data_IF_438600513453
#
_entry.id   IF_438600513453
#
_cell.length_a   1.000
_cell.length_b   1.000
_cell.length_c   1.000
_cell.angle_alpha   90.00
_cell.angle_beta   90.00
_cell.angle_gamma   90.00
#
_symmetry.space_group_name_H-M   'P 1'
#
loop_
_entity.id
_entity.type
_entity.pdbx_description
1 polymer ?
#
# COMPACT_ATOMS: atom_id res chain seq x y z
N UNK A 1 -4.08 22.84 17.88
CA UNK A 1 -3.13 22.47 17.18
C UNK A 1 -2.09 23.53 16.91
N UNK A 2 -1.25 24.03 16.84
CA UNK A 2 -0.62 25.23 15.52
C UNK A 2 0.12 24.84 14.52
N UNK A 3 -0.01 25.60 13.21
CA UNK A 3 0.26 25.21 12.36
C UNK A 3 1.66 24.10 12.52
N UNK A 4 2.80 24.01 12.82
CA UNK A 4 3.85 23.13 13.19
C UNK A 4 3.56 21.75 13.73
N UNK A 5 2.48 21.58 14.19
CA UNK A 5 1.80 20.43 14.56
C UNK A 5 0.78 19.79 13.88
N UNK A 6 0.18 20.61 12.77
CA UNK A 6 -0.29 20.25 11.58
C UNK A 6 0.79 19.68 10.43
N UNK A 7 1.78 20.48 10.22
CA UNK A 7 2.71 19.58 9.22
C UNK A 7 3.28 18.68 9.45
N UNK A 8 3.54 18.09 11.23
CA UNK A 8 4.46 17.50 11.35
C UNK A 8 3.07 15.85 11.23
N UNK A 9 1.52 16.12 11.90
CA UNK A 9 0.82 15.00 12.02
C UNK A 9 0.79 14.63 10.04
N UNK A 10 0.83 15.98 9.09
CA UNK A 10 0.77 15.66 7.80
C UNK A 10 2.00 14.50 7.30
N UNK A 11 3.27 14.41 8.05
CA UNK A 11 4.55 14.17 7.75
C UNK A 11 4.17 12.51 8.46
N UNK A 12 3.56 12.71 9.76
CA UNK A 12 3.36 11.18 10.16
C UNK A 12 2.12 10.05 9.57
N UNK A 13 1.04 10.91 8.72
CA UNK A 13 0.16 9.95 8.17
C UNK A 13 0.70 9.34 6.80
N UNK A 14 1.72 10.22 6.26
CA UNK A 14 2.35 10.18 4.95
C UNK A 14 3.45 8.92 5.25
N UNK A 15 4.25 9.07 6.51
CA UNK A 15 4.96 7.83 6.79
C UNK A 15 3.95 6.64 7.16
N UNK A 16 3.32 6.83 8.11
CA UNK A 16 2.26 5.44 7.88
C UNK A 16 1.54 5.07 6.61
N UNK A 17 1.39 5.72 6.09
CA UNK A 17 0.92 5.34 4.50
C UNK A 17 2.16 4.29 3.78
N UNK A 18 3.70 5.25 3.75
CA UNK A 18 4.47 4.35 3.61
C UNK A 18 4.96 2.94 4.43
N UNK A 19 4.49 3.26 5.46
CA UNK A 19 4.57 1.48 6.30
C UNK A 19 3.52 0.39 5.94
N UNK A 20 2.45 0.96 5.64
CA UNK A 20 1.24 0.07 4.73
C UNK A 20 2.04 -0.24 3.41
N UNK A 21 2.63 0.61 2.91
CA UNK A 21 3.27 -0.12 1.25
C UNK A 21 4.43 -1.12 1.24
N UNK A 22 5.34 -1.01 2.62
CA UNK A 22 6.32 -1.43 2.37
C UNK A 22 5.77 -2.80 2.87
N UNK A 23 5.01 -2.76 3.92
CA UNK A 23 4.60 -4.18 4.69
C UNK A 23 3.98 -5.04 3.60
N UNK A 24 2.75 -4.51 2.59
CA UNK A 24 2.62 -5.00 1.13
C UNK A 24 3.65 -5.48 0.66
N UNK A 25 4.83 -4.84 0.35
CA UNK A 25 5.87 -5.02 -0.55
C UNK A 25 6.47 -6.51 -0.27
N UNK A 26 6.68 -6.53 1.14
CA UNK A 26 7.65 -7.58 2.29
C UNK A 26 6.66 -8.54 2.03
N UNK A 27 5.79 -8.88 2.00
CA UNK A 27 4.00 -9.28 1.89
C UNK A 27 4.30 -10.38 0.75
N UNK A 28 3.79 -9.26 -0.91
CA UNK A 28 3.97 -9.74 -1.66
C UNK A 28 5.33 -10.71 -1.79
N UNK A 29 6.55 -10.02 -1.76
CA UNK A 29 7.59 -10.74 -2.21
C UNK A 29 7.64 -12.51 -1.08
N UNK A 30 7.57 -12.31 0.07
CA UNK A 30 7.41 -13.37 0.63
C UNK A 30 6.66 -14.64 0.16
N UNK A 31 5.61 -14.44 -0.22
CA UNK A 31 4.11 -14.98 -0.80
C UNK A 31 4.83 -15.67 -2.27
N UNK A 32 5.47 -14.89 -2.74
CA UNK A 32 6.13 -15.26 -4.17
C UNK A 32 7.40 -16.37 -4.12
N UNK A 33 8.49 -15.29 -2.73
CA UNK A 33 9.24 -16.48 -2.63
C UNK A 33 8.99 -18.03 -2.28
N UNK A 34 8.46 -17.83 -1.67
CA UNK A 34 7.60 -18.75 -0.51
C UNK A 34 7.07 -20.14 -2.01
N UNK A 35 6.15 -19.45 -3.22
CA UNK A 35 5.91 -20.52 -3.85
C UNK A 35 6.80 -20.92 -4.82
N UNK A 36 7.93 -19.66 -5.30
CA UNK A 36 9.01 -20.06 -5.99
C UNK A 36 9.92 -21.29 -5.29
N UNK A 37 10.10 -21.12 -4.53
CA UNK A 37 10.93 -22.54 -3.75
C UNK A 37 10.55 -24.02 -3.84
N UNK A 38 9.23 -23.69 -3.91
CA UNK A 38 8.46 -25.49 -3.43
C UNK A 38 8.74 -26.15 -5.01
N UNK A 39 9.14 -27.55 -4.39
CA UNK A 39 9.44 -28.39 -5.69
C UNK A 39 7.77 -29.03 -6.38
N UNK A 40 6.95 -29.20 -5.41
CA UNK A 40 6.33 -30.41 -5.25
C UNK A 40 4.79 -29.34 -5.78
N UNK A 41 3.66 -30.29 -6.78
CA UNK A 41 3.02 -29.15 -6.63
C UNK A 41 1.95 -29.33 -5.30
N UNK A 42 1.35 -28.00 -4.91
CA UNK A 42 0.33 -28.23 -3.53
C UNK A 42 -1.15 -27.40 -4.00
N UNK A 43 -2.04 -27.72 -4.63
CA UNK A 43 -3.10 -27.33 -5.15
C UNK A 43 -3.87 -26.49 -3.86
N UNK A 44 -4.10 -27.46 -2.32
CA UNK A 44 -4.60 -26.26 -1.27
C UNK A 44 -3.76 -25.69 -0.42
N UNK A 45 -2.17 -26.08 -0.22
CA UNK A 45 -1.53 -24.67 0.18
C UNK A 45 -2.10 -23.76 -0.78
N UNK A 46 -1.20 -23.41 -1.95
CA UNK A 46 -1.75 -22.63 -3.06
C UNK A 46 -2.66 -21.66 -2.76
N UNK A 47 -4.32 -22.19 -2.78
CA UNK A 47 -5.46 -21.88 -2.67
C UNK A 47 -5.49 -21.42 -1.20
N UNK A 48 -5.00 -21.99 0.02
CA UNK A 48 -4.94 -21.39 1.26
C UNK A 48 -3.84 -19.78 1.03
N UNK A 49 -2.81 -20.00 0.73
CA UNK A 49 -2.04 -18.92 0.40
C UNK A 49 -2.44 -17.90 -0.13
N UNK A 50 -3.22 -17.85 -1.18
CA UNK A 50 -4.04 -17.08 -2.08
C UNK A 50 -5.38 -16.22 -1.10
N UNK A 51 -6.06 -17.07 -0.11
CA UNK A 51 -7.03 -16.66 0.91
C UNK A 51 -6.30 -15.96 1.50
N UNK A 52 -4.95 -15.88 2.21
CA UNK A 52 -4.86 -15.55 3.22
C UNK A 52 -4.24 -14.02 3.31
N UNK A 53 -3.24 -14.22 1.62
CA UNK A 53 -3.01 -13.06 1.03
C UNK A 53 -4.50 -12.65 0.61
N UNK A 54 -5.40 -12.56 0.01
CA UNK A 54 -6.27 -11.79 -0.16
C UNK A 54 -7.14 -11.32 1.00
N UNK A 55 -6.96 -11.76 2.25
CA UNK A 55 -7.51 -11.04 3.82
C UNK A 55 -6.69 -9.69 4.19
N UNK A 56 -5.18 -10.31 3.79
CA UNK A 56 -4.03 -9.10 4.22
C UNK A 56 -4.45 -8.41 3.59
N UNK A 57 -4.25 -8.38 2.33
CA UNK A 57 -4.45 -7.43 1.23
C UNK A 57 -5.46 -6.59 1.25
N UNK A 58 -6.56 -7.34 1.58
CA UNK A 58 -7.84 -6.12 1.99
C UNK A 58 -7.72 -5.25 3.31
N UNK A 59 -7.61 -5.94 4.20
CA UNK A 59 -7.51 -4.93 5.43
C UNK A 59 -6.37 -4.03 5.24
N UNK A 60 -5.23 -4.23 4.68
CA UNK A 60 -4.33 -3.29 4.22
C UNK A 60 -4.76 -1.91 3.28
N UNK A 61 -5.19 -2.40 2.61
CA UNK A 61 -6.11 -1.67 1.62
C UNK A 61 -7.16 -0.59 2.24
N UNK A 62 -7.76 -1.06 3.57
CA UNK A 62 -8.42 -1.06 4.02
C UNK A 62 -7.88 0.94 5.32
N UNK A 63 -6.76 0.02 5.71
CA UNK A 63 -6.02 0.73 6.38
C UNK A 63 -4.84 2.50 5.66
N UNK A 64 -4.75 1.82 4.74
CA UNK A 64 -4.57 2.44 3.27
C UNK A 64 -5.54 4.02 3.26
N UNK A 65 -6.79 3.43 3.29
CA UNK A 65 -8.13 4.58 2.75
C UNK A 65 -8.29 5.12 4.04
N UNK A 66 -8.03 4.65 5.26
CA UNK A 66 -8.37 5.60 6.39
C UNK A 66 -7.14 6.68 6.49
N UNK A 67 -5.88 6.21 6.36
CA UNK A 67 -4.69 7.13 6.27
C UNK A 67 -5.01 8.54 5.57
N UNK A 68 -5.19 7.97 4.06
CA UNK A 68 -5.78 8.62 2.98
C UNK A 68 -6.44 10.08 3.41
N UNK A 69 -7.83 9.02 4.28
CA UNK A 69 -8.79 10.32 4.48
C UNK A 69 -8.07 11.09 5.61
N UNK A 70 -7.30 10.69 6.17
CA UNK A 70 -6.62 11.87 7.38
C UNK A 70 -5.95 12.28 6.99
N UNK A 71 -4.51 12.07 5.95
CA UNK A 71 -4.42 13.00 5.11
C UNK A 71 -5.06 14.22 4.32
N UNK A 72 -6.11 13.96 3.59
CA UNK A 72 -6.45 15.11 3.14
C UNK A 72 -7.22 15.67 4.02
N UNK A 73 -7.68 15.61 5.21
CA UNK A 73 -8.84 16.48 6.17
C UNK A 73 -7.52 17.19 7.03
N UNK A 74 -6.11 16.86 7.38
CA UNK A 74 -5.16 17.32 7.85
C UNK A 74 -4.54 18.44 6.49
N UNK A 75 -4.45 18.27 5.40
CA UNK A 75 -4.13 18.95 4.38
C UNK A 75 -5.35 20.45 4.51
N UNK A 76 -6.80 20.06 4.44
CA UNK A 76 -7.93 21.02 4.78
C UNK A 76 -7.67 21.93 5.70
N UNK A 77 -6.85 21.45 7.06
CA UNK A 77 -6.94 22.32 8.22
C UNK A 77 -5.45 23.21 8.22
N UNK A 78 -4.60 22.49 7.65
CA UNK A 78 -3.67 23.43 7.34
C UNK A 78 -4.12 24.11 6.82
N UNK A 79 -4.32 24.62 5.65
CA UNK A 79 -4.82 25.28 4.82
C UNK A 79 -6.00 26.52 5.29
N UNK A 80 -6.79 26.19 5.84
CA UNK A 80 -7.90 27.07 7.05
C UNK A 80 -7.41 27.17 7.91
N UNK A 81 -6.40 27.13 8.54
CA UNK A 81 -4.99 27.67 9.54
C UNK A 81 -4.84 29.21 9.75
N UNK A 82 -5.13 29.93 8.69
CA UNK A 82 -4.69 31.61 8.90
C UNK A 82 -6.02 32.14 8.36
N UNK A 83 -6.85 31.44 7.80
CA UNK A 83 -8.68 31.93 7.44
C UNK A 83 -9.11 32.65 8.77
N UNK A 84 -8.33 32.12 9.65
CA UNK A 84 -8.63 32.87 11.40
C UNK A 84 -7.85 33.94 12.19
N UNK A 85 -6.86 34.48 11.22
CA UNK A 85 -6.17 35.95 11.85
C UNK A 85 -5.09 35.47 12.68
N UNK A 86 -4.00 34.73 12.50
CA UNK A 86 -2.71 34.06 12.74
C UNK A 86 -1.94 35.25 12.42
N UNK A 87 -1.28 36.11 12.62
CA UNK A 87 -0.46 36.99 12.06
C UNK A 87 1.04 36.56 12.86
N UNK A 88 1.65 35.79 11.91
CA UNK A 88 2.84 35.14 11.87
C UNK A 88 3.90 35.64 10.57
N UNK A 89 4.78 36.44 10.20
CA UNK A 89 5.58 36.70 8.90
C UNK A 89 6.39 35.43 8.51
N UNK A 90 6.84 34.93 9.56
CA UNK A 90 7.58 33.99 9.62
C UNK A 90 6.58 32.27 8.90
N UNK A 91 5.52 32.67 9.19
CA UNK A 91 4.53 31.45 8.52
C UNK A 91 4.51 31.20 7.25
N UNK A 92 4.61 32.46 6.17
CA UNK A 92 4.21 32.98 4.92
C UNK A 92 5.35 32.27 4.18
N UNK A 93 6.50 32.72 4.69
CA UNK A 93 7.61 31.78 3.64
C UNK A 93 8.08 30.52 3.41
N UNK A 94 7.66 29.95 5.17
CA UNK A 94 7.32 28.69 4.65
C UNK A 94 6.29 27.71 4.40
N UNK A 95 5.07 28.27 4.75
CA UNK A 95 4.02 27.89 3.70
C UNK A 95 4.04 27.78 2.46
N UNK A 96 4.36 29.13 1.97
CA UNK A 96 4.61 29.03 0.25
C UNK A 96 5.75 28.41 -0.71
N UNK A 97 6.32 28.11 0.34
CA UNK A 97 7.61 26.87 -0.01
C UNK A 97 7.07 25.50 0.30
N UNK A 98 6.49 24.91 1.96
CA UNK A 98 5.88 23.38 1.95
C UNK A 98 4.10 23.09 1.48
N UNK A 99 3.53 24.08 1.64
CA UNK A 99 2.49 23.84 0.86
C UNK A 99 1.94 22.76 -0.51
N UNK A 100 2.56 23.88 -1.62
CA UNK A 100 2.50 23.21 -2.87
C UNK A 100 3.06 22.13 -2.92
N UNK A 101 3.58 21.30 -2.09
CA UNK A 101 4.58 20.13 -1.91
C UNK A 101 3.38 19.26 -1.73
N UNK A 102 2.57 19.28 -0.66
CA UNK A 102 1.55 18.56 0.07
C UNK A 102 0.59 18.03 -0.96
N UNK A 103 1.15 17.14 -1.86
CA UNK A 103 0.05 16.52 -2.87
C UNK A 103 -0.16 15.06 -3.27
N UNK A 104 -1.09 14.61 -1.36
CA UNK A 104 -1.10 13.01 -1.68
C UNK A 104 -1.60 12.61 -2.88
N UNK A 105 -1.50 11.20 -3.10
CA UNK A 105 -2.07 10.39 -3.86
C UNK A 105 -3.29 10.55 -3.11
N UNK A 106 -4.44 10.24 -4.06
CA UNK A 106 -5.70 9.88 -4.08
C UNK A 106 -6.07 8.53 -3.82
N UNK A 107 -7.23 8.31 -2.74
CA UNK A 107 -7.75 7.02 -2.78
C UNK A 107 -7.84 6.23 -4.17
N UNK A 108 -8.66 6.61 -5.25
CA UNK A 108 -8.43 5.54 -6.61
C UNK A 108 -7.17 5.48 -6.90
N UNK A 109 -6.18 6.52 -6.54
CA UNK A 109 -5.48 5.77 -7.24
C UNK A 109 -4.26 5.04 -6.19
N UNK A 110 -4.39 5.02 -5.22
CA UNK A 110 -4.19 4.13 -4.19
C UNK A 110 -4.21 2.55 -4.65
N UNK A 111 -6.01 2.44 -4.60
CA UNK A 111 -6.04 1.09 -4.66
C UNK A 111 -6.49 0.74 -6.09
N UNK A 112 -6.14 1.62 -7.07
CA UNK A 112 -5.87 1.16 -8.16
C UNK A 112 -4.71 0.18 -8.24
N UNK A 113 -3.72 0.84 -7.97
CA UNK A 113 -2.04 -0.11 -7.68
C UNK A 113 -2.46 -1.13 -7.00
N UNK A 114 -2.82 -1.17 -5.81
CA UNK A 114 -2.96 -2.11 -4.50
C UNK A 114 -3.88 -3.00 -5.19
N UNK A 115 -4.89 -3.12 -5.88
CA UNK A 115 -5.79 -3.96 -6.60
C UNK A 115 -5.07 -4.92 -7.64
N UNK A 116 -4.49 -4.30 -8.90
CA UNK A 116 -3.78 -4.33 -9.61
C UNK A 116 -2.60 -5.54 -9.27
N UNK A 117 -1.86 -4.91 -8.72
CA UNK A 117 -0.80 -5.49 -7.84
C UNK A 117 -1.52 -7.26 -7.05
N UNK A 118 -2.44 -7.00 -6.38
CA UNK A 118 -3.36 -8.13 -6.03
C UNK A 118 -3.38 -9.17 -7.12
N UNK A 119 -3.93 -8.36 -8.05
CA UNK A 119 -4.53 -9.44 -9.07
C UNK A 119 -3.29 -10.20 -9.71
N UNK A 120 -2.17 -9.38 -9.86
CA UNK A 120 -0.99 -9.94 -10.39
C UNK A 120 -0.26 -11.03 -9.63
N UNK A 121 -0.23 -10.75 -8.20
CA UNK A 121 0.28 -11.60 -7.65
C UNK A 121 -0.80 -13.44 -6.89
N UNK A 122 -1.61 -13.10 -7.27
CA UNK A 122 -2.88 -14.24 -7.47
C UNK A 122 -2.56 -14.54 -8.79
N UNK A 123 -2.35 -14.07 -9.93
CA UNK A 123 -2.25 -14.84 -11.30
C UNK A 123 -0.69 -15.63 -11.01
N UNK A 124 0.45 -15.02 -10.47
CA UNK A 124 1.40 -15.20 -10.71
C UNK A 124 1.56 -16.67 -10.05
N UNK A 125 1.08 -17.08 -8.49
CA UNK A 125 1.32 -18.44 -7.33
C UNK A 125 0.08 -19.02 -8.20
N UNK A 126 -0.89 -18.65 -9.16
CA UNK A 126 -1.51 -19.85 -9.97
C UNK A 126 -0.75 -20.33 -10.86
N UNK A 127 0.13 -19.44 -11.59
CA UNK A 127 0.80 -19.82 -12.85
C UNK A 127 1.61 -20.86 -12.66
N UNK A 128 2.43 -20.32 -11.20
CA UNK A 128 3.92 -21.37 -10.94
C UNK A 128 3.17 -22.89 -10.24
N UNK A 129 1.82 -22.73 -10.11
CA UNK A 129 1.31 -23.76 -9.25
C UNK A 129 1.11 -25.21 -10.71
N UNK A 130 0.37 -24.24 -11.76
CA UNK A 130 -0.06 -24.65 -12.49
C UNK A 130 1.01 -25.37 -13.63
N UNK A 131 1.83 -24.46 -13.51
CA UNK A 131 3.99 -25.23 -14.05
C UNK A 131 3.76 -26.41 -13.61
N UNK A 132 4.44 -26.40 -12.12
CA UNK A 132 4.57 -27.90 -11.22
C UNK A 132 3.40 -28.83 -11.02
N UNK A 133 2.11 -28.64 -11.78
CA UNK A 133 1.34 -30.06 -11.78
C UNK A 133 1.65 -30.28 -13.60
N UNK A 134 1.91 -29.32 -14.36
CA UNK A 134 2.55 -30.23 -15.74
C UNK A 134 3.85 -30.55 -15.83
N UNK A 135 4.66 -30.50 -15.10
CA UNK A 135 5.75 -30.96 -15.35
C UNK A 135 6.08 -32.20 -14.23
N UNK A 136 4.94 -32.10 -13.52
CA UNK A 136 4.75 -33.29 -12.44
C UNK A 136 4.12 -34.79 -13.51
N UNK A 137 3.00 -34.36 -14.49
CA UNK A 137 2.18 -34.83 -14.69
C UNK A 137 3.22 -35.54 -16.58
N UNK A 138 3.46 -34.81 -16.80
CA UNK A 138 4.63 -35.39 -17.84
C UNK A 138 6.18 -35.57 -17.56
N UNK A 139 6.10 -36.89 -16.85
CA UNK A 139 7.51 -37.61 -16.52
C UNK A 139 7.99 -37.96 -18.01
N UNK A 140 9.38 -37.42 -18.20
CA UNK A 140 10.03 -37.81 -19.35
C UNK A 140 9.64 -39.30 -19.96
N UNK A 141 9.64 -39.64 -20.62
CA UNK A 141 9.90 -40.97 -21.28
C UNK A 141 11.25 -41.63 -21.54
N UNK A 142 11.68 -42.53 -20.57
CA UNK A 142 13.32 -42.95 -20.90
C UNK A 142 13.43 -43.10 -22.77
#
# INVERSE_FOLDING_TARGET
MNYNELIQLYFERSNAMQQYWNLYVIIVGGVLAFSSLRKQPAAITTALVCILFALFAYKNLDAMKDTTAQRFATIEAIKQFDSAGATVPVSKQVRDLIEPTLTPATFGSVKATHIISDLLTIIALCAMELRRRRLKASPSMP
#
